data_IF_656939909225
#
_entry.id   IF_656939909225
#
_cell.length_a   1.000
_cell.length_b   1.000
_cell.length_c   1.000
_cell.angle_alpha   90.00
_cell.angle_beta   90.00
_cell.angle_gamma   90.00
#
_symmetry.space_group_name_H-M   'P 1'
#
loop_
_entity.id
_entity.type
_entity.pdbx_description
1 polymer ?
#
# COMPACT_ATOMS: atom_id res chain seq x y z
N UNK A 1 13.92 69.95 -14.12
CA UNK A 1 12.46 69.46 -14.64
C UNK A 1 12.25 67.89 -14.65
N UNK A 2 11.11 67.52 -14.07
CA UNK A 2 10.44 65.55 -13.86
C UNK A 2 9.65 65.61 -15.25
N UNK A 3 9.95 64.27 -15.47
CA UNK A 3 9.06 63.70 -16.64
C UNK A 3 9.62 62.22 -17.19
N UNK A 4 8.91 61.29 -16.37
CA UNK A 4 8.31 60.08 -17.26
C UNK A 4 8.82 58.79 -17.72
N UNK A 5 9.11 57.59 -17.60
CA UNK A 5 8.08 57.07 -17.67
C UNK A 5 8.43 55.51 -16.48
N UNK A 6 8.04 55.50 -15.22
CA UNK A 6 6.60 54.58 -15.06
C UNK A 6 6.11 52.98 -16.12
N UNK A 7 6.29 51.90 -15.20
CA UNK A 7 6.03 50.43 -15.90
C UNK A 7 5.18 50.64 -16.76
N UNK A 8 5.70 49.60 -17.64
CA UNK A 8 5.02 49.24 -18.79
C UNK A 8 4.17 48.24 -18.02
N UNK A 9 3.14 48.34 -18.07
CA UNK A 9 1.42 47.13 -17.77
C UNK A 9 1.59 46.06 -18.50
N UNK A 10 2.36 45.21 -18.72
CA UNK A 10 2.07 44.12 -19.98
C UNK A 10 0.85 43.35 -19.98
N UNK A 11 0.05 43.51 -20.34
CA UNK A 11 -1.03 43.33 -20.49
C UNK A 11 -0.95 41.93 -21.08
N UNK A 12 -0.94 40.50 -20.98
CA UNK A 12 -0.94 39.30 -21.70
C UNK A 12 -2.13 38.99 -21.89
N UNK A 13 -2.49 39.22 -23.78
CA UNK A 13 -3.55 38.80 -23.83
C UNK A 13 -3.59 37.04 -23.76
N UNK A 14 -4.16 35.73 -23.48
CA UNK A 14 -4.54 35.21 -24.05
C UNK A 14 -3.58 34.26 -24.03
N UNK A 15 -2.91 33.55 -23.50
CA UNK A 15 -3.18 31.79 -23.03
C UNK A 15 -2.91 31.30 -21.94
N UNK A 16 -4.16 30.59 -21.72
CA UNK A 16 -3.98 29.64 -20.32
C UNK A 16 -2.53 28.66 -20.39
N UNK A 17 -1.87 29.42 -20.27
CA UNK A 17 -0.95 28.62 -19.26
C UNK A 17 -1.43 28.13 -18.40
N UNK A 18 -1.47 26.64 -18.25
CA UNK A 18 -1.82 25.70 -16.89
C UNK A 18 -0.76 26.01 -16.19
N UNK A 19 -0.74 26.65 -15.41
CA UNK A 19 0.24 26.90 -14.38
C UNK A 19 -0.10 25.60 -13.63
N UNK A 20 1.10 25.10 -13.69
CA UNK A 20 1.48 24.28 -12.65
C UNK A 20 1.59 25.00 -11.31
N UNK A 21 0.58 25.54 -10.96
CA UNK A 21 0.06 26.27 -9.42
C UNK A 21 1.08 26.39 -8.15
N UNK A 22 2.22 26.32 -8.55
CA UNK A 22 3.49 25.90 -7.03
C UNK A 22 2.25 27.33 -6.34
N UNK A 23 1.18 27.08 -5.68
CA UNK A 23 0.68 28.28 -4.66
C UNK A 23 0.16 27.61 -3.21
N UNK A 24 1.09 26.54 -3.39
CA UNK A 24 0.74 25.60 -1.75
C UNK A 24 2.25 26.42 -0.54
N UNK A 25 1.66 26.69 0.66
CA UNK A 25 2.63 26.43 1.40
C UNK A 25 3.90 25.52 1.82
N UNK A 26 4.39 25.45 1.88
CA UNK A 26 5.91 24.11 2.24
C UNK A 26 5.89 24.21 3.73
N UNK A 27 4.65 23.32 4.34
CA UNK A 27 4.55 23.14 5.43
C UNK A 27 3.23 22.15 5.09
N UNK A 28 3.16 21.34 4.29
CA UNK A 28 2.09 20.14 4.40
C UNK A 28 3.19 19.59 4.13
N UNK A 29 3.48 18.32 4.69
CA UNK A 29 4.28 16.86 3.96
C UNK A 29 2.86 16.29 3.33
N UNK A 30 3.23 15.38 2.01
CA UNK A 30 2.63 14.83 1.60
C UNK A 30 1.87 14.96 0.44
N UNK A 31 2.44 16.14 -0.71
CA UNK A 31 1.86 15.54 -1.86
C UNK A 31 2.30 14.06 -2.64
N UNK A 32 0.96 13.63 -2.63
CA UNK A 32 1.29 12.39 -2.98
C UNK A 32 0.99 12.07 -4.69
N UNK A 33 1.95 11.64 -4.88
CA UNK A 33 2.50 10.78 -6.20
C UNK A 33 1.51 9.93 -6.45
N UNK A 34 -0.05 10.72 -7.26
CA UNK A 34 -0.90 9.84 -7.98
C UNK A 34 0.29 9.32 -9.19
N UNK A 35 0.58 8.10 -8.55
CA UNK A 35 1.05 7.39 -10.09
C UNK A 35 -0.03 6.64 -10.93
N UNK A 36 0.17 6.56 -11.89
CA UNK A 36 -0.69 6.23 -13.35
C UNK A 36 -2.11 5.33 -12.77
N UNK A 37 -1.69 4.43 -11.59
CA UNK A 37 -2.72 3.59 -11.73
C UNK A 37 -3.56 4.10 -9.55
N UNK A 38 -3.33 5.17 -9.43
CA UNK A 38 -4.32 5.75 -8.52
C UNK A 38 -4.15 5.23 -7.28
N UNK A 39 -3.24 4.66 -6.77
CA UNK A 39 -2.84 4.07 -5.06
C UNK A 39 -1.77 4.99 -4.49
N UNK A 40 -2.30 5.58 -3.48
CA UNK A 40 -2.09 6.73 -3.15
C UNK A 40 -1.23 5.91 -2.03
N UNK A 41 0.22 6.38 -1.85
CA UNK A 41 1.69 6.09 -0.78
C UNK A 41 1.27 6.73 0.20
N UNK A 42 0.50 6.54 1.56
CA UNK A 42 0.15 7.15 2.42
C UNK A 42 1.43 7.51 3.66
N UNK A 43 2.53 7.01 3.09
CA UNK A 43 3.77 6.54 3.97
C UNK A 43 3.45 5.36 5.32
N UNK A 44 2.29 4.39 5.22
CA UNK A 44 2.09 3.31 5.83
C UNK A 44 2.44 2.33 4.87
N UNK A 45 2.87 1.07 5.29
CA UNK A 45 3.38 0.06 4.49
C UNK A 45 2.04 -0.54 3.68
N UNK A 46 1.27 -0.23 2.65
CA UNK A 46 0.34 -0.77 1.89
C UNK A 46 1.13 -1.97 0.77
N UNK A 47 1.14 -3.08 2.03
CA UNK A 47 1.89 -3.92 1.40
C UNK A 47 0.42 -4.74 1.08
N UNK A 48 0.77 -6.09 -0.21
CA UNK A 48 -0.23 -7.25 -0.27
C UNK A 48 1.14 -8.03 -0.20
N UNK A 49 0.69 -9.50 0.04
CA UNK A 49 1.43 -11.11 0.38
C UNK A 49 1.05 -11.89 -0.63
N UNK A 50 1.77 -12.62 -0.72
CA UNK A 50 1.47 -13.67 -2.28
C UNK A 50 0.77 -14.79 -1.32
N UNK A 51 -0.36 -15.21 -1.92
CA UNK A 51 -1.50 -16.08 -1.65
C UNK A 51 -1.41 -17.44 -2.31
N UNK A 52 -0.61 -18.23 -2.21
CA UNK A 52 -0.06 -19.30 -3.09
C UNK A 52 -1.12 -20.34 -3.49
N UNK A 53 -1.56 -20.86 -2.10
CA UNK A 53 -2.79 -21.72 -1.97
C UNK A 53 -3.94 -21.32 -2.21
N UNK A 54 -4.44 -19.91 -1.98
CA UNK A 54 -5.95 -19.58 -1.84
C UNK A 54 -6.61 -19.24 -0.64
N UNK A 55 -6.52 -19.71 -0.25
CA UNK A 55 -6.79 -19.50 1.41
C UNK A 55 -7.06 -18.25 1.83
N UNK A 56 -6.78 -16.81 1.35
CA UNK A 56 -6.90 -15.42 2.08
C UNK A 56 -5.75 -15.09 2.98
N UNK A 57 -4.81 -16.19 2.98
CA UNK A 57 -3.71 -15.57 4.10
C UNK A 57 -2.41 -15.21 2.94
N UNK A 58 -1.62 -14.81 2.98
CA UNK A 58 0.17 -15.02 2.10
C UNK A 58 1.15 -14.45 3.17
N UNK A 59 1.97 -14.73 2.52
CA UNK A 59 3.70 -14.73 2.91
C UNK A 59 3.67 -13.69 3.18
N UNK A 60 4.39 -13.61 4.27
CA UNK A 60 4.91 -12.27 5.12
C UNK A 60 6.48 -12.10 4.56
N UNK A 61 7.08 -13.01 4.01
CA UNK A 61 8.22 -11.97 3.53
C UNK A 61 7.96 -12.49 1.64
N UNK A 62 6.91 -12.83 1.05
CA UNK A 62 6.93 -12.42 -0.40
C UNK A 62 5.88 -11.02 -0.23
N UNK A 63 6.26 -9.99 -0.48
CA UNK A 63 5.64 -8.68 -0.21
C UNK A 63 5.89 -7.72 -1.40
N UNK A 64 4.56 -7.04 -1.77
CA UNK A 64 5.03 -5.91 -2.75
C UNK A 64 4.19 -4.99 -2.33
N UNK A 65 3.97 -3.85 -2.75
CA UNK A 65 3.16 -2.91 -2.96
C UNK A 65 1.99 -3.03 -3.17
N UNK A 66 1.08 -2.91 -2.69
CA UNK A 66 -0.59 -2.45 -3.31
C UNK A 66 -0.57 -2.92 -5.03
N UNK A 67 0.01 -1.15 -5.09
CA UNK A 67 0.28 -0.93 -6.87
C UNK A 67 1.18 -1.40 -7.88
N UNK A 68 2.20 -2.46 -7.51
CA UNK A 68 2.59 -3.28 -8.10
C UNK A 68 2.43 -5.08 -7.63
N UNK A 69 1.77 -5.31 -6.81
CA UNK A 69 0.83 -6.94 -6.67
C UNK A 69 0.02 -7.00 -7.60
N UNK A 70 0.03 -8.43 -8.08
CA UNK A 70 -1.08 -9.14 -9.01
C UNK A 70 -3.04 -8.86 -7.82
N UNK A 71 -3.74 -9.05 -8.61
CA UNK A 71 -4.87 -9.21 -8.05
C UNK A 71 -5.36 -10.28 -6.82
N UNK A 72 -4.68 -11.39 -6.92
CA UNK A 72 -4.44 -12.61 -6.51
C UNK A 72 -3.78 -12.15 -5.09
N UNK A 73 -3.34 -11.37 -5.03
CA UNK A 73 -2.37 -10.94 -3.45
C UNK A 73 -3.53 -10.38 -2.74
N UNK A 74 -3.06 -11.09 -1.38
CA UNK A 74 -4.22 -10.59 -0.15
C UNK A 74 -3.11 -9.26 0.66
N UNK A 75 -4.29 -8.71 1.60
CA UNK A 75 -3.37 -7.43 2.60
C UNK A 75 -3.10 -8.26 3.64
N UNK A 76 -3.38 -9.71 4.24
CA UNK A 76 -3.19 -10.50 5.51
C UNK A 76 -1.73 -11.50 5.26
N UNK A 77 -0.77 -10.62 6.22
CA UNK A 77 0.31 -11.53 5.27
C UNK A 77 0.52 -12.73 6.89
N UNK A 78 -0.31 -13.55 7.26
CA UNK A 78 -0.45 -14.36 8.73
C UNK A 78 -0.28 -15.86 8.60
N UNK A 79 -0.15 -16.18 6.94
CA UNK A 79 0.50 -17.73 6.47
C UNK A 79 1.62 -17.86 6.93
N UNK A 80 1.91 -18.93 7.60
CA UNK A 80 2.46 -19.95 7.83
C UNK A 80 2.76 -20.94 7.42
N UNK A 81 2.39 -21.31 6.20
CA UNK A 81 2.76 -22.37 4.98
C UNK A 81 1.48 -22.12 3.80
N UNK A 82 2.07 -20.90 2.95
CA UNK A 82 1.77 -21.21 1.37
C UNK A 82 1.62 -22.05 0.67
N UNK A 83 1.78 -22.91 0.89
CA UNK A 83 1.71 -24.36 -0.01
C UNK A 83 0.21 -25.43 0.73
N UNK A 84 -0.17 -24.95 1.79
CA UNK A 84 -1.70 -25.65 2.74
C UNK A 84 -2.96 -24.36 3.01
N UNK A 85 -3.54 -24.37 1.96
CA UNK A 85 -4.82 -23.79 2.31
C UNK A 85 -5.82 -24.24 3.85
N UNK A 86 -4.76 -25.39 4.33
CA UNK A 86 -5.71 -25.92 5.96
C UNK A 86 -4.61 -25.19 6.68
N UNK A 87 -3.32 -24.51 6.39
CA UNK A 87 -2.97 -23.76 7.63
C UNK A 87 -2.24 -22.75 7.83
N UNK A 88 -3.50 -22.05 8.16
CA UNK A 88 -3.64 -20.28 8.02
C UNK A 88 -4.36 -19.70 9.40
N UNK A 89 -3.78 -18.41 9.88
CA UNK A 89 -4.31 -17.84 11.35
C UNK A 89 -5.83 -18.41 11.46
N UNK A 90 -6.99 -18.83 10.71
CA UNK A 90 -8.17 -19.27 11.02
C UNK A 90 -8.01 -20.82 10.60
N UNK A 91 -7.34 -21.58 10.89
CA UNK A 91 -7.64 -23.04 10.61
C UNK A 91 -8.05 -23.30 11.99
N UNK A 92 -8.89 -24.96 11.80
CA UNK A 92 -8.97 -25.80 13.19
C UNK A 92 -8.00 -26.22 13.36
N UNK A 93 -7.40 -26.34 14.90
CA UNK A 93 -6.78 -26.59 14.83
C UNK A 93 -6.75 -28.18 15.02
N UNK A 94 -5.45 -29.51 14.55
CA UNK A 94 -5.68 -30.60 15.15
C UNK A 94 -4.75 -31.40 16.30
N UNK A 95 -4.96 -30.74 17.32
CA UNK A 95 -4.42 -31.05 18.53
C UNK A 95 -3.11 -32.28 18.17
N UNK A 96 -2.08 -32.11 18.67
CA UNK A 96 -0.89 -33.33 18.97
C UNK A 96 -0.66 -33.57 17.92
N UNK A 97 -0.84 -32.98 16.35
CA UNK A 97 -0.09 -33.71 14.83
C UNK A 97 0.88 -33.30 14.92
N UNK A 98 1.70 -32.23 15.88
CA UNK A 98 2.84 -31.25 15.63
C UNK A 98 2.81 -30.70 14.35
N UNK A 99 2.01 -30.28 13.93
CA UNK A 99 1.62 -28.68 13.16
C UNK A 99 0.46 -27.55 13.78
N UNK A 100 1.20 -26.57 13.60
CA UNK A 100 0.54 -25.21 13.47
C UNK A 100 -0.28 -24.76 12.70
N UNK A 101 -1.82 -25.37 13.08
CA UNK A 101 -2.44 -24.84 11.44
C UNK A 101 -2.98 -23.84 11.54
N UNK A 102 -3.27 -22.94 12.79
CA UNK A 102 -3.88 -21.78 13.40
C UNK A 102 -2.65 -20.49 13.43
N UNK A 103 -1.46 -20.87 12.81
CA UNK A 103 -0.13 -20.13 12.61
C UNK A 103 -0.26 -19.25 14.57
N UNK A 104 -0.46 -19.95 15.03
CA UNK A 104 -0.38 -19.14 16.25
C UNK A 104 1.20 -19.15 17.44
N UNK A 105 1.74 -20.25 16.25
CA UNK A 105 3.17 -20.42 17.30
C UNK A 105 3.90 -21.60 17.86
N UNK A 106 2.63 -22.47 17.87
CA UNK A 106 2.32 -23.57 18.17
C UNK A 106 1.50 -24.79 18.14
N UNK A 107 1.23 -26.19 17.99
CA UNK A 107 0.80 -26.99 18.14
C UNK A 107 -0.39 -26.91 19.61
N UNK A 108 -1.73 -26.83 18.84
CA UNK A 108 -2.60 -26.96 20.54
C UNK A 108 -2.32 -28.70 21.25
N UNK A 109 -2.73 -28.22 22.24
CA UNK A 109 -2.46 -29.90 23.74
C UNK A 109 -3.61 -30.14 23.27
N UNK A 110 -3.75 -31.56 23.00
CA UNK A 110 -5.34 -32.07 23.17
C UNK A 110 -5.94 -32.07 24.82
N UNK A 111 -7.23 -31.68 25.11
CA UNK A 111 -7.63 -31.97 26.11
C UNK A 111 -7.88 -33.55 26.59
N UNK A 112 -7.43 -34.10 27.32
CA UNK A 112 -7.19 -34.97 27.82
C UNK A 112 -8.51 -35.66 28.48
#
# INVERSE_FOLDING_TARGET
>A
MRWIHSGLVAAFLGLIFVACDFGGSFTDVDFARSDSAGCFDTGEADLRHADVDGDGFGDADAALSRCDAPEEWVEDSGDCNDGDATVHPRADEVCGDSVDQDCDGSDEACPG
#
